data_IF_037508313326
#
_entry.id   IF_037508313326
#
_cell.length_a   1.000
_cell.length_b   1.000
_cell.length_c   1.000
_cell.angle_alpha   90.00
_cell.angle_beta   90.00
_cell.angle_gamma   90.00
#
_symmetry.space_group_name_H-M   'P 1'
#
loop_
_entity.id
_entity.type
_entity.pdbx_description
1 polymer ?
#
# COMPACT_ATOMS: atom_id res chain seq x y z
N UNK A 1 1.55 27.69 19.05
CA UNK A 1 -0.49 27.87 18.87
C UNK A 1 -0.28 28.28 17.92
N UNK A 2 -1.02 27.09 17.20
CA UNK A 2 -1.81 27.67 15.71
C UNK A 2 -3.14 28.60 15.66
N UNK A 3 -2.91 29.99 15.17
CA UNK A 3 -3.90 30.78 15.28
C UNK A 3 -5.26 30.07 14.36
N UNK A 4 -6.32 30.14 14.63
CA UNK A 4 -7.32 29.70 14.27
C UNK A 4 -7.84 30.64 13.06
N UNK A 5 -8.41 31.97 14.26
CA UNK A 5 -8.76 33.41 13.29
C UNK A 5 -8.04 33.75 12.42
N UNK A 6 -6.41 33.63 12.20
CA UNK A 6 -5.83 33.95 11.26
C UNK A 6 -6.50 33.20 9.81
N UNK A 7 -6.48 31.71 10.28
CA UNK A 7 -6.63 30.70 8.48
C UNK A 7 -7.79 31.06 8.58
N UNK A 8 -8.87 30.84 9.43
CA UNK A 8 -10.43 31.57 9.06
C UNK A 8 -9.98 32.34 7.78
N UNK A 9 -9.45 34.00 8.14
CA UNK A 9 -9.47 35.40 7.39
C UNK A 9 -8.54 34.79 6.04
N UNK A 10 -7.39 34.28 6.09
CA UNK A 10 -7.03 34.08 4.76
C UNK A 10 -7.39 33.27 3.58
N UNK A 11 -8.51 32.23 4.69
CA UNK A 11 -9.25 31.22 3.69
C UNK A 11 -10.76 32.09 3.03
N UNK A 12 -11.16 33.04 3.66
CA UNK A 12 -11.72 34.18 3.60
C UNK A 12 -11.66 35.08 2.51
N UNK A 13 -10.38 35.50 2.80
CA UNK A 13 -9.39 36.33 1.61
C UNK A 13 -9.34 35.70 0.15
N UNK A 14 -8.75 34.22 0.67
CA UNK A 14 -8.46 33.63 -1.07
C UNK A 14 -9.83 32.78 -2.33
N UNK A 15 -10.81 32.75 -1.00
CA UNK A 15 -12.08 32.91 -1.74
C UNK A 15 -12.81 33.93 -2.40
N UNK A 16 -12.66 35.34 -1.56
CA UNK A 16 -12.97 36.52 -2.14
C UNK A 16 -12.28 37.06 -3.45
N UNK A 17 -10.95 36.76 -3.39
CA UNK A 17 -10.02 36.96 -4.53
C UNK A 17 -9.28 36.15 -5.31
N UNK A 18 -9.96 34.72 -4.98
CA UNK A 18 -9.80 33.63 -6.38
C UNK A 18 -9.42 34.33 -8.29
N UNK A 19 -9.75 35.30 -8.57
CA UNK A 19 -9.37 35.30 -9.90
C UNK A 19 -7.94 36.50 -9.83
N UNK A 20 -8.16 37.22 -8.80
CA UNK A 20 -6.75 37.83 -8.59
C UNK A 20 -5.80 36.86 -8.40
N UNK A 21 -5.86 36.02 -7.65
CA UNK A 21 -4.40 35.00 -7.23
C UNK A 21 -4.33 34.20 -8.58
N UNK A 22 -5.23 33.73 -9.29
CA UNK A 22 -4.88 32.86 -10.50
C UNK A 22 -4.64 33.64 -11.22
N UNK A 23 -5.04 35.23 -11.74
CA UNK A 23 -4.06 36.32 -12.42
C UNK A 23 -2.75 36.30 -11.94
N UNK A 24 -2.70 36.38 -11.03
CA UNK A 24 -1.16 36.79 -10.20
C UNK A 24 0.05 35.73 -10.80
N UNK A 25 -0.83 34.30 -10.52
CA UNK A 25 0.19 33.06 -10.76
C UNK A 25 0.39 32.44 -12.22
N UNK A 26 -1.26 33.11 -13.05
CA UNK A 26 -0.88 32.87 -14.81
C UNK A 26 0.23 33.79 -15.06
N UNK A 27 0.31 34.84 -14.86
CA UNK A 27 1.32 36.05 -14.80
C UNK A 27 2.91 35.78 -14.67
N UNK A 28 3.35 34.85 -14.00
CA UNK A 28 4.64 34.67 -13.25
C UNK A 28 4.81 33.47 -14.05
N UNK A 29 3.89 32.58 -14.85
CA UNK A 29 4.41 31.45 -15.58
C UNK A 29 5.35 31.00 -16.52
N UNK A 30 6.68 31.02 -16.42
CA UNK A 30 7.53 30.45 -17.99
C UNK A 30 7.42 29.55 -19.01
N UNK A 31 6.83 28.33 -17.66
CA UNK A 31 7.25 27.09 -18.19
C UNK A 31 5.88 26.11 -18.17
N UNK A 32 5.46 25.30 -18.69
CA UNK A 32 4.69 24.09 -18.37
C UNK A 32 5.24 22.51 -18.68
N UNK A 33 4.80 21.73 -17.68
CA UNK A 33 5.33 20.46 -17.96
C UNK A 33 3.86 19.91 -17.56
N UNK A 34 3.57 18.61 -18.30
CA UNK A 34 2.47 17.78 -18.20
C UNK A 34 3.16 16.62 -17.74
N UNK A 35 2.16 15.80 -16.95
CA UNK A 35 2.98 14.37 -16.39
C UNK A 35 1.74 13.99 -16.49
N UNK A 36 1.96 12.22 -16.09
CA UNK A 36 0.72 10.94 -16.30
C UNK A 36 0.52 11.07 -15.23
N UNK A 37 0.89 11.54 -13.97
CA UNK A 37 -0.27 11.62 -12.51
C UNK A 37 0.82 12.89 -11.74
N UNK A 38 0.43 12.67 -10.26
CA UNK A 38 1.16 13.55 -9.49
C UNK A 38 2.89 13.53 -9.37
N UNK A 39 3.41 14.44 -9.57
CA UNK A 39 4.99 14.84 -9.76
C UNK A 39 5.94 15.43 -8.94
N UNK A 40 5.37 16.39 -8.57
CA UNK A 40 5.93 17.49 -7.77
C UNK A 40 5.14 18.33 -6.49
N UNK A 41 5.65 18.22 -5.48
CA UNK A 41 4.79 18.60 -4.36
C UNK A 41 6.17 19.64 -3.41
N UNK A 42 5.18 20.46 -2.80
CA UNK A 42 6.18 21.82 -1.66
C UNK A 42 6.19 20.72 -0.27
N UNK A 43 5.44 19.74 0.00
CA UNK A 43 6.15 19.11 1.30
C UNK A 43 6.99 17.94 0.85
N UNK A 44 8.16 18.20 1.48
CA UNK A 44 9.35 17.47 1.66
C UNK A 44 9.16 15.85 1.43
N UNK A 45 9.73 15.35 0.74
CA UNK A 45 9.87 13.88 0.40
C UNK A 45 8.58 13.59 0.18
N UNK A 46 7.05 14.30 -0.27
CA UNK A 46 5.94 13.57 -0.23
C UNK A 46 5.43 11.84 -0.79
N UNK A 47 6.29 11.84 -1.73
CA UNK A 47 6.17 10.19 -2.71
C UNK A 47 6.57 9.12 -1.41
N UNK A 48 7.83 9.67 -1.23
CA UNK A 48 8.68 8.39 -0.15
C UNK A 48 7.78 8.26 1.39
N UNK A 49 6.68 9.52 1.69
CA UNK A 49 5.97 9.24 2.59
C UNK A 49 4.42 8.65 2.43
N UNK A 50 4.42 8.73 1.32
CA UNK A 50 3.32 8.46 0.74
C UNK A 50 3.35 6.71 0.20
N UNK A 51 4.52 6.10 -0.10
CA UNK A 51 4.89 5.44 -0.69
C UNK A 51 4.18 5.39 -2.15
N UNK A 52 4.20 6.45 -3.09
CA UNK A 52 3.72 6.87 -4.31
C UNK A 52 4.94 6.40 -5.23
N UNK A 53 4.61 6.53 -6.45
CA UNK A 53 5.80 6.72 -7.85
C UNK A 53 5.52 8.38 -7.94
N UNK A 54 6.13 9.07 -8.21
CA UNK A 54 6.26 10.03 -9.31
C UNK A 54 5.84 9.96 -10.37
N UNK A 55 4.64 10.76 -11.04
CA UNK A 55 4.24 10.39 -12.47
C UNK A 55 5.42 10.96 -13.22
N UNK A 56 5.52 10.35 -14.36
CA UNK A 56 6.02 10.47 -15.42
C UNK A 56 5.94 11.85 -16.47
N UNK A 57 6.73 13.18 -16.83
CA UNK A 57 7.56 14.08 -17.61
C UNK A 57 6.38 13.40 -19.23
N UNK A 58 5.14 13.87 -19.48
CA UNK A 58 4.57 13.58 -20.82
C UNK A 58 4.93 14.84 -21.95
N UNK A 59 5.40 14.23 -23.03
CA UNK A 59 5.20 15.07 -24.14
C UNK A 59 4.34 15.66 -24.84
N UNK A 60 2.82 14.78 -24.18
CA UNK A 60 1.50 15.09 -24.47
C UNK A 60 0.69 15.62 -23.41
N UNK A 61 -0.56 16.59 -24.05
CA UNK A 61 -1.15 17.24 -22.93
C UNK A 61 -1.75 16.25 -21.72
N UNK A 62 -1.90 16.15 -20.68
CA UNK A 62 -2.50 15.69 -19.92
C UNK A 62 -3.31 16.28 -19.28
N UNK A 63 -4.71 15.81 -18.18
CA UNK A 63 -5.60 16.40 -17.22
C UNK A 63 -4.64 17.56 -16.06
N UNK A 64 -3.48 16.69 -15.68
CA UNK A 64 -2.02 16.93 -14.55
C UNK A 64 -0.85 17.53 -15.13
N UNK A 65 -0.68 18.92 -14.84
CA UNK A 65 0.41 19.31 -15.26
C UNK A 65 0.73 20.58 -14.18
N UNK A 66 2.08 21.10 -14.33
CA UNK A 66 2.83 22.26 -13.30
C UNK A 66 3.18 23.21 -14.06
N UNK A 67 3.09 24.24 -13.60
CA UNK A 67 3.81 25.60 -13.97
C UNK A 67 4.31 26.05 -13.31
N UNK A 68 5.78 26.36 -14.10
CA UNK A 68 6.84 27.01 -12.76
C UNK A 68 7.60 28.66 -13.65
N UNK A 69 7.83 29.36 -12.87
CA UNK A 69 8.76 30.96 -12.91
C UNK A 69 10.15 30.35 -13.46
N UNK A 70 10.60 31.57 -13.82
CA UNK A 70 12.05 31.78 -14.38
C UNK A 70 12.67 30.87 -13.29
N UNK A 71 12.50 30.85 -12.08
CA UNK A 71 13.86 30.72 -11.30
C UNK A 71 13.77 28.89 -10.96
N UNK A 72 12.45 28.40 -11.89
CA UNK A 72 11.80 27.08 -11.46
C UNK A 72 11.20 26.81 -10.66
N UNK A 73 10.08 27.74 -9.79
CA UNK A 73 9.49 27.40 -8.61
C UNK A 73 7.96 27.03 -9.56
N UNK A 74 7.51 26.09 -8.34
CA UNK A 74 5.82 25.69 -8.80
C UNK A 74 4.95 26.86 -8.61
N UNK A 75 4.18 27.75 -9.59
CA UNK A 75 3.29 28.42 -9.63
C UNK A 75 1.82 27.84 -9.36
N UNK A 76 1.94 27.02 -10.41
CA UNK A 76 0.64 26.36 -10.58
C UNK A 76 0.10 24.86 -11.06
N UNK A 77 -0.85 23.88 -10.46
CA UNK A 77 -0.56 22.88 -9.88
C UNK A 77 -1.93 22.78 -10.58
N UNK A 78 -2.17 21.45 -11.47
CA UNK A 78 -3.45 21.40 -11.75
C UNK A 78 -3.74 19.58 -11.79
N UNK A 79 -5.22 19.21 -11.59
CA UNK A 79 -5.03 17.98 -11.13
C UNK A 79 -4.06 16.85 -10.36
N UNK A 80 -3.99 17.67 -9.49
CA UNK A 80 -2.92 16.84 -8.25
C UNK A 80 -4.03 16.61 -7.49
N UNK A 81 -4.65 15.58 -7.84
CA UNK A 81 -5.29 14.17 -6.80
C UNK A 81 -6.84 14.69 -6.88
N UNK A 82 -7.38 16.07 -7.34
CA UNK A 82 -8.56 16.85 -7.26
C UNK A 82 -8.99 16.76 -8.71
N UNK A 83 -10.22 16.20 -8.99
CA UNK A 83 -10.89 16.36 -10.62
C UNK A 83 -11.29 17.98 -10.78
N UNK A 84 -10.47 18.30 -11.87
CA UNK A 84 -11.12 19.79 -11.76
C UNK A 84 -10.21 20.95 -10.79
N UNK A 85 -9.40 19.71 -9.85
CA UNK A 85 -8.37 20.81 -9.50
C UNK A 85 -7.52 21.74 -9.36
N UNK A 86 -7.57 22.97 -9.09
CA UNK A 86 -6.31 23.65 -9.03
C UNK A 86 -5.47 24.45 -7.92
N UNK A 87 -4.18 24.41 -7.95
CA UNK A 87 -3.26 25.16 -6.75
C UNK A 87 -2.81 25.98 -7.16
N UNK A 88 -3.07 27.25 -6.71
CA UNK A 88 -2.40 28.77 -7.19
C UNK A 88 -1.34 28.99 -6.01
N UNK A 89 -0.07 29.14 -6.26
CA UNK A 89 0.81 29.18 -5.26
C UNK A 89 1.53 30.73 -5.47
N UNK A 90 1.81 30.99 -4.12
CA UNK A 90 2.54 32.21 -3.63
C UNK A 90 3.51 32.27 -2.85
N UNK A 91 4.81 33.06 -3.00
CA UNK A 91 5.66 32.64 -2.38
C UNK A 91 6.20 34.37 -1.79
N UNK A 92 6.22 34.31 -0.72
CA UNK A 92 6.85 35.58 -0.03
C UNK A 92 8.22 34.91 1.17
N UNK A 93 8.84 36.06 2.00
CA UNK A 93 10.31 35.83 2.61
C UNK A 93 9.59 35.05 3.83
N UNK A 94 10.30 33.81 4.10
CA UNK A 94 9.10 32.47 4.83
C UNK A 94 8.52 32.25 4.76
N UNK A 95 7.56 32.23 4.00
CA UNK A 95 6.62 31.50 3.63
C UNK A 95 6.04 31.20 1.99
N UNK A 96 5.42 29.92 1.98
CA UNK A 96 4.58 29.74 0.56
C UNK A 96 3.76 29.48 0.92
N UNK A 97 2.21 30.09 0.15
CA UNK A 97 1.25 29.93 0.55
C UNK A 97 0.50 29.33 -0.63
N UNK A 98 -0.51 28.11 -0.79
CA UNK A 98 -1.00 27.45 -1.64
C UNK A 98 -2.61 27.65 -1.49
N UNK A 99 -3.17 27.92 -2.31
CA UNK A 99 -4.94 27.92 -2.71
C UNK A 99 -5.21 26.93 -3.64
N UNK A 100 -6.01 25.61 -3.41
CA UNK A 100 -6.62 24.71 -3.59
C UNK A 100 -8.67 25.17 -4.32
N UNK A 101 -8.35 24.82 -5.35
CA UNK A 101 -10.00 24.97 -5.53
C UNK A 101 -10.22 24.03 -6.55
N UNK A 102 -11.50 23.60 -6.13
CA UNK A 102 -12.14 22.69 -6.96
C UNK A 102 -13.24 23.54 -7.33
N UNK A 103 -13.51 23.14 -8.78
CA UNK A 103 -14.81 24.02 -9.75
C UNK A 103 -14.94 25.39 -9.32
N UNK A 104 -13.92 26.10 -9.04
CA UNK A 104 -13.46 26.91 -8.77
C UNK A 104 -14.16 27.56 -7.60
N UNK A 105 -13.98 26.39 -6.66
CA UNK A 105 -14.23 26.89 -5.11
C UNK A 105 -13.55 26.68 -4.44
N UNK A 106 -13.22 27.69 -3.36
CA UNK A 106 -11.72 27.27 -2.40
C UNK A 106 -12.17 25.73 -1.68
N UNK A 107 -11.24 25.04 -2.01
CA UNK A 107 -11.04 23.39 -0.93
C UNK A 107 -10.53 23.61 0.34
N UNK A 108 -9.17 24.47 -0.15
CA UNK A 108 -7.87 24.23 1.04
C UNK A 108 -6.66 26.06 0.76
N UNK A 109 -6.64 26.15 2.15
CA UNK A 109 -5.64 27.22 1.81
C UNK A 109 -4.29 26.34 2.64
N UNK A 110 -3.25 26.12 2.39
CA UNK A 110 -1.95 25.68 2.79
C UNK A 110 -0.76 27.20 3.18
N UNK A 111 -0.13 26.93 4.05
CA UNK A 111 1.31 27.57 4.19
C UNK A 111 2.32 26.86 5.06
N UNK A 112 3.45 26.96 4.07
CA UNK A 112 4.72 26.22 4.77
C UNK A 112 5.26 27.27 5.02
N UNK A 113 5.72 27.30 6.18
CA UNK A 113 6.60 27.96 6.64
C UNK A 113 8.24 27.66 6.59
N UNK A 114 9.10 28.60 6.25
CA UNK A 114 10.62 28.50 5.99
C UNK A 114 11.43 28.93 6.72
N UNK A 115 12.60 28.14 6.75
CA UNK A 115 13.78 29.29 7.60
C UNK A 115 15.19 28.43 7.18
N UNK A 116 15.58 29.38 6.74
CA UNK A 116 16.86 28.90 5.75
C UNK A 116 16.27 27.82 4.76
N UNK A 117 15.75 28.59 4.17
CA UNK A 117 15.38 28.44 3.16
C UNK A 117 14.40 26.43 3.02
N UNK A 118 14.30 26.34 4.36
CA UNK A 118 13.92 24.33 4.55
C UNK A 118 12.49 24.86 5.09
N UNK A 119 11.53 24.18 4.43
CA UNK A 119 10.31 24.07 5.16
C UNK A 119 10.43 23.69 6.42
N UNK A 120 9.97 24.00 7.69
CA UNK A 120 9.58 23.71 9.31
C UNK A 120 8.45 23.45 9.41
N UNK A 121 7.82 24.23 9.43
CA UNK A 121 5.97 24.08 9.37
C UNK A 121 5.04 24.00 7.94
N UNK A 122 3.73 23.11 7.79
CA UNK A 122 3.35 23.44 7.39
C UNK A 122 1.86 23.33 7.88
N UNK A 123 0.72 24.63 7.86
CA UNK A 123 -0.68 24.42 8.10
C UNK A 123 -1.52 24.48 7.20
N UNK A 124 -2.44 23.67 6.96
CA UNK A 124 -3.77 23.26 6.16
C UNK A 124 -4.75 23.58 6.72
N UNK A 125 -5.86 24.58 6.15
CA UNK A 125 -7.21 24.73 6.56
C UNK A 125 -7.60 24.18 6.08
N UNK A 126 -8.66 23.33 5.76
CA UNK A 126 -9.48 22.38 4.72
C UNK A 126 -11.06 23.82 4.97
N UNK A 127 -11.39 24.21 4.06
CA UNK A 127 -12.66 25.17 4.05
C UNK A 127 -13.79 24.33 4.32
N UNK A 128 -14.12 23.33 3.59
CA UNK A 128 -15.48 22.53 3.29
C UNK A 128 -15.34 21.21 4.62
N UNK A 129 -14.50 20.96 5.33
CA UNK A 129 -14.40 20.36 6.44
C UNK A 129 -14.31 21.43 8.12
N UNK A 130 -14.10 22.63 7.62
CA UNK A 130 -13.80 23.91 8.87
C UNK A 130 -12.37 23.06 10.05
N UNK A 131 -11.43 22.21 9.44
CA UNK A 131 -10.64 21.70 10.08
C UNK A 131 -8.97 22.54 9.61
N UNK A 132 -8.48 22.40 10.50
CA UNK A 132 -7.11 22.99 10.38
C UNK A 132 -6.34 21.87 10.79
N UNK A 133 -5.38 21.10 9.73
CA UNK A 133 -4.37 20.21 9.60
C UNK A 133 -2.75 20.94 10.06
N UNK A 134 -2.04 20.06 10.47
CA UNK A 134 -0.20 20.88 9.87
C UNK A 134 0.53 19.34 10.28
N UNK A 135 1.68 20.20 9.90
CA UNK A 135 3.01 19.57 10.09
C UNK A 135 4.06 19.76 10.50
N UNK A 136 4.44 19.35 11.89
CA UNK A 136 6.24 20.00 11.90
C UNK A 136 7.40 19.23 11.36
N UNK A 137 8.21 19.93 10.41
CA UNK A 137 9.21 18.98 9.92
C UNK A 137 11.06 19.47 11.00
N UNK A 138 11.31 17.88 11.72
CA UNK A 138 12.68 18.44 12.32
C UNK A 138 13.75 18.22 11.38
N UNK A 139 14.55 18.64 11.58
CA UNK A 139 15.94 18.71 11.00
C UNK A 139 17.31 18.28 11.75
N UNK A 140 18.27 17.67 11.39
CA UNK A 140 19.43 17.73 11.83
C UNK A 140 20.37 18.28 10.73
N UNK A 141 20.81 19.58 11.33
CA UNK A 141 21.32 20.30 10.19
C UNK A 141 20.76 20.43 9.06
N UNK A 142 20.77 20.21 7.99
CA UNK A 142 20.02 20.20 6.70
C UNK A 142 19.47 18.93 6.00
N UNK A 143 19.25 17.78 6.92
CA UNK A 143 18.60 16.97 6.82
C UNK A 143 17.39 16.48 7.43
N UNK A 144 16.37 16.26 6.70
CA UNK A 144 14.68 16.07 7.44
C UNK A 144 15.18 14.58 8.04
N UNK A 145 14.69 14.43 9.36
CA UNK A 145 15.17 13.39 9.99
C UNK A 145 13.52 12.90 10.69
N UNK A 146 12.82 13.78 11.02
CA UNK A 146 11.05 13.39 11.29
C UNK A 146 10.29 14.38 11.12
N UNK A 147 8.91 14.36 10.96
CA UNK A 147 7.90 14.66 10.23
C UNK A 147 6.89 14.50 11.16
N UNK A 148 6.56 15.37 12.04
CA UNK A 148 5.13 14.83 12.68
C UNK A 148 4.13 15.35 12.55
N UNK A 149 3.14 14.58 12.69
CA UNK A 149 1.42 15.10 12.60
C UNK A 149 0.64 14.52 13.30
N UNK A 150 0.60 15.68 13.91
CA UNK A 150 -0.83 15.44 15.19
C UNK A 150 -2.03 14.86 15.51
N UNK A 151 -2.40 15.36 14.23
CA UNK A 151 -4.10 15.34 13.52
C UNK A 151 -4.06 13.79 13.90
N UNK A 152 -3.42 12.56 14.28
CA UNK A 152 -3.63 11.48 14.46
C UNK A 152 -3.61 11.26 16.01
N UNK A 153 -2.89 11.96 16.64
CA UNK A 153 -2.86 11.94 18.39
C UNK A 153 -4.31 11.08 18.79
N UNK A 154 -5.34 11.24 17.88
CA UNK A 154 -6.50 10.88 18.95
C UNK A 154 -7.40 9.75 18.18
N UNK A 155 -6.50 8.77 17.06
CA UNK A 155 -7.07 8.13 16.18
C UNK A 155 -6.07 7.14 16.25
N UNK A 156 -6.22 5.58 17.29
CA UNK A 156 -5.75 4.38 17.08
C UNK A 156 -5.23 3.88 15.79
N UNK A 157 -5.74 4.02 14.72
CA UNK A 157 -6.20 3.42 13.49
C UNK A 157 -4.91 4.05 13.21
N UNK A 158 -4.61 5.44 12.78
CA UNK A 158 -2.97 6.23 12.29
C UNK A 158 -2.31 6.55 13.78
N UNK A 159 -2.04 5.95 14.40
CA UNK A 159 -1.44 6.50 15.52
C UNK A 159 0.37 6.46 14.98
N UNK A 160 0.19 5.07 14.13
CA UNK A 160 1.59 5.00 13.39
C UNK A 160 2.18 5.92 12.48
N UNK A 161 0.94 6.93 11.57
CA UNK A 161 1.55 8.06 11.22
C UNK A 161 2.08 8.90 11.87
N UNK A 162 1.56 9.11 13.07
CA UNK A 162 1.62 10.49 13.83
C UNK A 162 3.50 10.91 13.97
N UNK A 163 4.28 9.87 13.80
CA UNK A 163 5.97 10.35 13.20
C UNK A 163 5.98 9.46 12.07
N UNK A 164 6.76 10.50 11.27
CA UNK A 164 7.43 9.41 10.02
C UNK A 164 8.96 9.97 10.28
N UNK A 165 9.71 9.12 10.23
CA UNK A 165 11.07 8.99 10.35
C UNK A 165 11.95 8.87 9.00
N UNK A 166 13.63 9.50 8.58
CA UNK A 166 13.96 9.36 7.62
C UNK A 166 15.48 9.00 7.60
N UNK A 167 15.97 8.43 6.98
CA UNK A 167 17.15 6.71 7.30
C UNK A 167 18.31 7.41 5.77
N UNK A 168 18.98 7.90 6.10
CA UNK A 168 20.28 8.15 4.64
C UNK A 168 21.40 7.63 5.03
N UNK A 169 22.30 7.56 3.73
CA UNK A 169 23.44 6.76 3.46
C UNK A 169 24.07 7.81 3.95
N UNK A 170 25.57 7.32 3.61
CA UNK A 170 26.55 8.11 4.24
C UNK A 170 26.92 9.19 3.46
N UNK A 171 26.20 9.42 2.15
CA UNK A 171 26.33 10.49 1.20
C UNK A 171 25.01 11.54 1.29
N UNK A 172 24.43 11.39 2.10
CA UNK A 172 23.27 11.92 2.25
C UNK A 172 21.78 11.73 1.01
N UNK A 173 21.71 10.25 0.47
CA UNK A 173 20.75 10.01 0.12
C UNK A 173 19.72 9.52 0.89
N UNK A 174 18.59 9.44 0.51
CA UNK A 174 17.41 8.47 1.74
C UNK A 174 17.34 7.54 1.11
N UNK A 175 17.65 6.62 2.43
CA UNK A 175 17.65 5.46 2.24
C UNK A 175 15.81 4.60 2.74
N UNK A 176 15.26 5.57 3.23
CA UNK A 176 14.23 4.78 3.82
C UNK A 176 13.43 5.44 4.45
N UNK A 177 11.86 5.32 4.55
CA UNK A 177 11.03 6.65 5.38
C UNK A 177 10.18 5.50 6.12
N UNK A 178 10.20 5.52 7.34
CA UNK A 178 9.64 4.57 8.42
C UNK A 178 8.58 5.15 9.02
N UNK A 179 7.13 4.44 9.27
CA UNK A 179 6.58 4.94 10.53
C UNK A 179 6.88 5.27 11.93
N UNK A 180 5.82 5.56 12.71
CA UNK A 180 5.48 5.89 14.33
C UNK A 180 6.10 4.10 15.39
N UNK A 181 6.02 3.68 14.36
CA UNK A 181 6.48 1.84 14.91
C UNK A 181 7.20 1.34 14.15
N UNK A 182 8.63 2.27 13.73
CA UNK A 182 9.12 1.44 12.62
C UNK A 182 9.36 0.80 11.19
N UNK A 183 8.08 0.71 11.08
CA UNK A 183 7.46 0.39 9.71
C UNK A 183 8.15 0.98 8.50
N UNK A 184 8.13 0.05 7.64
CA UNK A 184 9.24 0.52 6.19
C UNK A 184 7.81 1.07 5.55
N UNK A 185 7.61 2.53 5.33
CA UNK A 185 7.11 2.90 3.84
C UNK A 185 7.59 3.22 2.28
N UNK A 186 8.94 3.52 2.59
CA UNK A 186 9.36 3.86 1.41
C UNK A 186 11.02 3.14 1.54
N UNK A 187 11.59 2.29 0.57
CA UNK A 187 12.70 1.94 0.90
C UNK A 187 13.52 2.04 -0.60
N UNK A 188 14.63 2.58 -0.65
CA UNK A 188 15.45 2.55 -2.18
C UNK A 188 16.78 1.21 -1.84
N UNK A 189 16.43 0.20 -2.93
CA UNK A 189 17.35 -0.67 -2.71
C UNK A 189 18.35 -1.00 -4.30
N UNK A 190 18.96 -1.76 -4.66
CA UNK A 190 19.48 -2.22 -5.55
C UNK A 190 18.95 -3.68 -5.98
N UNK A 191 18.97 -3.60 -7.45
CA UNK A 191 17.88 -4.92 -7.58
C UNK A 191 19.05 -6.31 -7.04
N UNK A 192 20.16 -5.84 -6.85
CA UNK A 192 21.16 -7.62 -6.21
C UNK A 192 20.54 -7.39 -5.22
N UNK A 193 20.11 -6.16 -4.43
CA UNK A 193 19.98 -6.29 -2.92
C UNK A 193 17.99 -6.97 -2.79
N UNK A 194 17.72 -6.63 -3.78
CA UNK A 194 16.20 -7.16 -3.55
C UNK A 194 16.20 -8.25 -3.92
N UNK A 195 16.81 -9.21 -5.03
CA UNK A 195 17.40 -10.51 -5.52
C UNK A 195 17.30 -11.30 -4.25
N UNK A 196 18.34 -11.05 -3.14
CA UNK A 196 18.76 -11.60 -2.01
C UNK A 196 17.54 -11.29 -1.33
N UNK A 197 16.69 -10.51 -1.20
CA UNK A 197 16.02 -10.47 0.00
C UNK A 197 14.57 -10.85 -0.13
N UNK A 198 14.54 -11.22 -1.29
CA UNK A 198 13.31 -12.24 -1.88
C UNK A 198 13.09 -13.64 -1.82
N UNK A 199 14.36 -14.16 -2.17
CA UNK A 199 15.10 -15.61 -2.27
C UNK A 199 15.31 -15.61 -0.44
N UNK A 200 15.18 -14.82 0.02
CA UNK A 200 15.63 -14.90 1.63
C UNK A 200 14.35 -15.05 2.23
N UNK A 201 13.23 -14.10 1.55
CA UNK A 201 11.97 -14.28 2.42
C UNK A 201 10.76 -15.13 1.81
N UNK A 202 11.59 -15.61 0.68
CA UNK A 202 10.60 -17.26 -0.05
C UNK A 202 10.94 -18.04 0.78
N UNK A 203 12.24 -18.65 1.40
CA UNK A 203 12.49 -19.24 2.02
C UNK A 203 12.44 -19.24 3.71
N UNK A 204 12.31 -18.07 4.14
CA UNK A 204 11.47 -17.80 5.30
C UNK A 204 10.15 -17.97 5.53
N UNK A 205 9.40 -17.82 4.36
CA UNK A 205 8.03 -17.91 3.94
C UNK A 205 7.67 -19.68 4.08
N UNK A 206 8.29 -20.39 3.58
CA UNK A 206 8.08 -21.87 3.00
C UNK A 206 8.39 -22.28 4.41
N UNK A 207 9.37 -21.40 5.21
CA UNK A 207 9.77 -22.37 6.70
C UNK A 207 8.35 -22.37 7.56
N UNK A 208 7.73 -21.32 7.77
CA UNK A 208 6.99 -20.39 8.59
C UNK A 208 5.38 -21.59 7.99
N UNK A 209 5.16 -21.35 7.03
CA UNK A 209 3.82 -21.98 6.78
C UNK A 209 3.89 -24.04 7.00
N UNK A 210 5.15 -24.55 7.05
CA UNK A 210 5.19 -25.44 7.12
C UNK A 210 5.06 -25.46 9.10
N UNK A 211 5.24 -24.76 9.60
CA UNK A 211 5.29 -24.71 11.17
C UNK A 211 3.92 -24.14 11.30
N UNK A 212 3.13 -23.52 10.50
CA UNK A 212 1.38 -23.07 10.61
C UNK A 212 0.79 -24.67 10.75
N UNK A 213 1.32 -25.22 9.64
CA UNK A 213 0.12 -26.29 9.38
C UNK A 213 0.72 -27.59 10.30
N UNK A 214 2.20 -27.43 10.71
CA UNK A 214 2.28 -28.27 12.05
C UNK A 214 1.54 -28.48 12.92
N UNK A 215 1.61 -26.47 13.62
CA UNK A 215 0.86 -26.18 14.93
C UNK A 215 -0.40 -26.79 14.75
N UNK A 216 -1.49 -26.51 13.50
CA UNK A 216 -2.84 -26.96 13.45
C UNK A 216 -2.81 -28.43 13.33
N UNK A 217 -1.93 -29.15 12.81
CA UNK A 217 -2.25 -30.48 13.14
C UNK A 217 -1.88 -31.14 14.67
N UNK A 218 -0.85 -30.71 15.48
CA UNK A 218 -0.83 -30.65 16.87
C UNK A 218 -1.63 -30.33 17.56
N UNK A 219 -2.85 -29.15 17.28
CA UNK A 219 -3.64 -28.89 18.10
C UNK A 219 -5.04 -29.59 18.41
N UNK A 220 -4.94 -30.08 17.23
CA UNK A 220 -6.65 -31.16 17.32
C UNK A 220 -7.04 -32.26 18.76
N UNK A 221 -8.27 -32.13 18.51
CA UNK A 221 -9.30 -32.83 18.73
C UNK A 221 -10.19 -33.10 17.74
N UNK A 222 -10.08 -33.81 17.22
CA UNK A 222 -11.17 -34.44 16.01
C UNK A 222 -11.33 -34.22 14.77
N UNK A 223 -10.23 -32.99 14.41
CA UNK A 223 -10.66 -31.93 13.52
C UNK A 223 -9.80 -32.66 11.92
N UNK A 224 -10.04 -32.05 10.92
CA UNK A 224 -8.98 -33.20 9.67
C UNK A 224 -9.19 -31.92 7.98
N UNK A 225 -7.88 -31.54 7.56
CA UNK A 225 -7.98 -29.87 7.25
C UNK A 225 -8.00 -30.51 5.40
N UNK A 226 -8.55 -29.92 4.90
CA UNK A 226 -8.42 -30.56 3.13
C UNK A 226 -7.66 -29.54 2.34
N UNK A 227 -7.38 -27.98 3.05
CA UNK A 227 -6.66 -26.87 2.68
C UNK A 227 -6.12 -26.09 3.18
N UNK A 228 -5.10 -24.91 3.13
CA UNK A 228 -4.60 -23.79 3.71
C UNK A 228 -4.88 -23.11 2.80
N UNK A 229 -5.08 -22.15 3.01
CA UNK A 229 -5.79 -20.83 1.87
C UNK A 229 -4.79 -19.85 2.56
N UNK A 230 -4.03 -19.18 1.69
CA UNK A 230 -3.26 -17.56 1.62
C UNK A 230 -3.99 -16.49 1.38
N UNK A 231 -4.78 -15.66 1.84
CA UNK A 231 -5.86 -15.11 1.81
C UNK A 231 -5.11 -13.11 1.82
N UNK A 232 -5.67 -12.99 0.27
CA UNK A 232 -4.55 -11.58 0.28
C UNK A 232 -5.85 -10.83 -0.38
N UNK A 233 -5.75 -9.61 0.30
CA UNK A 233 -6.51 -8.55 -0.58
C UNK A 233 -6.03 -7.54 -0.88
N UNK A 234 -6.55 -6.45 -2.05
CA UNK A 234 -5.71 -5.25 -2.45
C UNK A 234 -5.35 -4.21 -1.54
N UNK A 235 -5.01 -4.51 0.14
CA UNK A 235 -4.83 -3.35 1.19
C UNK A 235 -3.23 -4.11 1.11
N UNK A 236 -2.62 -3.34 0.86
CA UNK A 236 -0.62 -3.54 1.07
C UNK A 236 -0.19 -4.48 2.45
N UNK A 237 -0.94 -4.22 3.38
CA UNK A 237 -0.67 -4.88 4.65
C UNK A 237 -1.23 -6.25 4.50
N UNK A 238 -1.94 -6.60 4.39
CA UNK A 238 -2.54 -8.29 3.97
C UNK A 238 -1.62 -9.12 3.03
N UNK A 239 -0.74 -8.36 2.47
CA UNK A 239 0.14 -9.11 1.22
C UNK A 239 1.58 -9.32 2.24
N UNK A 240 1.69 -8.69 3.45
CA UNK A 240 2.87 -8.68 3.69
C UNK A 240 2.68 -9.32 5.44
N UNK A 241 1.29 -9.25 5.75
CA UNK A 241 0.58 -10.61 6.79
C UNK A 241 -0.34 -10.35 6.22
N UNK A 242 -0.15 -12.01 5.58
CA UNK A 242 -1.68 -12.52 5.72
C UNK A 242 -2.63 -12.96 6.45
N UNK A 243 -3.78 -13.37 6.01
CA UNK A 243 -4.53 -14.78 7.00
C UNK A 243 -4.46 -16.01 6.34
N UNK A 244 -3.69 -16.90 7.16
CA UNK A 244 -3.86 -18.01 6.63
C UNK A 244 -4.87 -19.16 7.23
N UNK A 245 -6.22 -19.51 6.32
CA UNK A 245 -7.61 -19.94 6.56
C UNK A 245 -7.34 -21.55 6.33
N UNK A 246 -7.50 -22.25 6.88
CA UNK A 246 -7.50 -23.90 6.97
C UNK A 246 -8.84 -24.04 6.51
N UNK A 247 -8.94 -24.67 5.59
CA UNK A 247 -10.47 -25.36 4.87
C UNK A 247 -10.51 -26.90 5.86
N UNK A 248 -11.72 -26.96 6.59
CA UNK A 248 -12.47 -28.04 7.09
C UNK A 248 -12.61 -29.38 6.09
N UNK A 249 -12.34 -30.43 6.24
CA UNK A 249 -12.49 -31.52 5.61
C UNK A 249 -14.83 -31.84 5.35
N UNK A 250 -15.04 -31.44 6.62
CA UNK A 250 -16.37 -32.00 6.77
C UNK A 250 -17.33 -30.80 6.28
N UNK A 251 -16.92 -29.26 6.25
CA UNK A 251 -17.75 -28.27 5.06
C UNK A 251 -17.49 -28.80 4.24
N UNK A 252 -16.21 -29.35 3.05
CA UNK A 252 -15.83 -29.34 1.91
C UNK A 252 -16.96 -31.01 1.14
N UNK A 253 -16.74 -31.66 2.31
CA UNK A 253 -17.99 -32.76 2.23
C UNK A 253 -19.23 -32.30 2.05
N UNK A 254 -19.86 -31.51 2.59
CA UNK A 254 -21.38 -30.95 2.78
C UNK A 254 -21.27 -29.90 1.19
N UNK A 255 -20.51 -29.13 1.13
CA UNK A 255 -20.59 -28.54 -0.44
C UNK A 255 -20.50 -29.17 -1.81
N UNK A 256 -19.88 -30.39 -1.82
CA UNK A 256 -19.73 -31.82 -2.41
C UNK A 256 -21.13 -32.23 -2.58
N UNK A 257 -21.62 -32.37 -1.39
CA UNK A 257 -22.85 -33.13 -1.46
C UNK A 257 -24.53 -31.98 -1.85
N UNK A 258 -23.86 -31.29 -1.55
CA UNK A 258 -25.10 -29.74 -1.80
C UNK A 258 -25.03 -29.30 -3.13
N UNK A 259 -23.71 -30.00 -4.09
CA UNK A 259 -23.53 -29.74 -5.23
C UNK A 259 -24.76 -29.02 -6.22
N UNK A 260 -24.27 -27.68 -6.04
CA UNK A 260 -25.60 -26.82 -7.60
C UNK A 260 -25.06 -27.04 -8.37
N UNK A 261 -25.83 -27.04 -9.73
CA UNK A 261 -25.40 -27.63 -11.30
C UNK A 261 -24.59 -25.91 -11.34
N UNK A 262 -24.52 -24.99 -10.55
CA UNK A 262 -24.05 -23.73 -11.14
C UNK A 262 -22.84 -23.26 -11.56
N UNK A 263 -22.33 -22.02 -12.17
CA UNK A 263 -21.10 -22.18 -12.69
C UNK A 263 -19.88 -21.81 -11.58
N UNK A 264 -20.59 -21.80 -10.20
CA UNK A 264 -19.65 -21.03 -8.55
C UNK A 264 -19.70 -23.08 -8.06
N UNK A 265 -19.73 -23.70 -8.16
CA UNK A 265 -19.64 -24.60 -7.76
C UNK A 265 -18.47 -24.58 -7.27
N UNK A 266 -17.07 -24.35 -8.04
CA UNK A 266 -15.59 -24.88 -7.48
C UNK A 266 -15.03 -23.44 -7.00
N UNK A 267 -15.75 -22.10 -7.04
CA UNK A 267 -15.67 -21.52 -6.48
C UNK A 267 -15.96 -21.74 -4.52
N UNK A 268 -16.90 -22.42 -4.41
CA UNK A 268 -17.48 -21.94 -3.62
C UNK A 268 -16.55 -23.27 -2.50
N UNK A 269 -16.57 -24.34 -2.99
CA UNK A 269 -15.30 -25.65 -2.67
C UNK A 269 -13.49 -24.96 -2.54
N UNK A 270 -13.00 -23.84 -2.73
CA UNK A 270 -11.74 -23.03 -2.75
C UNK A 270 -12.00 -21.66 -2.32
N UNK A 271 -13.49 -21.23 -1.60
CA UNK A 271 -13.89 -20.31 -0.70
C UNK A 271 -13.28 -20.12 0.53
N UNK A 272 -12.00 -19.62 0.76
CA UNK A 272 -11.92 -19.96 2.71
C UNK A 272 -13.02 -19.29 3.71
N UNK A 273 -13.97 -18.13 2.64
CA UNK A 273 -14.91 -17.61 3.55
C UNK A 273 -15.76 -18.41 4.13
N UNK A 274 -16.30 -19.52 3.14
CA UNK A 274 -17.24 -20.51 3.05
C UNK A 274 -16.86 -21.60 4.95
N UNK A 275 -15.72 -21.33 5.45
CA UNK A 275 -14.97 -22.25 6.15
C UNK A 275 -14.81 -21.46 7.58
N UNK A 276 -15.09 -22.54 8.85
CA UNK A 276 -14.43 -21.84 10.15
C UNK A 276 -13.86 -20.83 10.66
N UNK A 277 -13.72 -19.14 10.64
CA UNK A 277 -12.79 -18.98 11.31
C UNK A 277 -11.72 -19.02 12.14
N UNK A 278 -12.16 -20.47 12.85
CA UNK A 278 -11.92 -20.76 14.81
C UNK A 278 -10.15 -20.80 14.72
N UNK A 279 -9.95 -21.65 13.20
CA UNK A 279 -8.25 -22.09 13.65
C UNK A 279 -7.38 -20.72 12.34
N UNK A 280 -7.57 -20.06 12.05
CA UNK A 280 -6.66 -19.29 11.45
C UNK A 280 -5.61 -18.86 11.79
N UNK A 281 -4.86 -18.64 11.14
CA UNK A 281 -3.33 -18.30 11.61
C UNK A 281 -2.75 -16.82 10.93
N UNK A 282 -2.10 -16.50 11.54
CA UNK A 282 -1.17 -15.76 11.22
C UNK A 282 0.42 -16.01 11.22
N UNK A 283 1.10 -14.82 10.54
CA UNK A 283 2.65 -14.82 10.61
C UNK A 283 3.18 -14.77 12.22
N UNK A 284 3.94 -15.12 12.81
CA UNK A 284 4.42 -14.99 14.15
C UNK A 284 6.16 -14.50 14.16
N UNK A 285 6.44 -14.67 12.91
CA UNK A 285 8.18 -14.13 12.77
C UNK A 285 8.20 -12.72 12.29
N UNK A 286 8.46 -11.74 13.44
CA UNK A 286 8.56 -10.59 13.05
C UNK A 286 9.63 -9.64 12.30
N UNK A 287 10.85 -10.84 12.02
CA UNK A 287 11.78 -10.56 11.42
C UNK A 287 11.37 -10.57 10.09
N UNK A 288 10.73 -11.81 9.38
CA UNK A 288 10.11 -12.37 8.34
C UNK A 288 8.83 -11.04 7.83
N UNK A 289 8.05 -10.85 8.98
CA UNK A 289 7.37 -9.79 8.60
C UNK A 289 7.64 -8.65 8.36
N UNK A 290 8.74 -7.69 8.69
CA UNK A 290 9.70 -6.66 8.01
C UNK A 290 10.12 -6.75 7.10
N UNK A 291 11.09 -7.84 6.79
CA UNK A 291 12.03 -8.42 5.92
C UNK A 291 10.39 -8.60 4.07
N UNK A 292 9.55 -9.28 4.65
CA UNK A 292 8.51 -9.11 3.33
C UNK A 292 7.95 -7.55 3.15
N UNK A 293 7.53 -7.07 4.85
CA UNK A 293 7.15 -5.71 4.08
C UNK A 293 8.04 -4.51 3.58
N UNK A 294 9.44 -5.09 4.11
CA UNK A 294 10.47 -4.01 3.36
C UNK A 294 10.49 -4.33 1.64
N UNK A 295 10.13 -5.88 1.22
CA UNK A 295 10.09 -5.87 -0.28
C UNK A 295 8.90 -5.81 -0.93
N UNK A 296 7.59 -5.35 -0.51
CA UNK A 296 6.59 -5.12 -0.54
C UNK A 296 6.88 -3.85 -0.90
N UNK A 297 6.90 -2.86 -0.30
CA UNK A 297 7.27 -1.60 0.11
C UNK A 297 8.38 -1.10 -1.18
N UNK A 298 9.41 -1.96 -1.37
CA UNK A 298 9.99 -1.81 -2.52
C UNK A 298 9.16 -1.32 -3.40
N UNK A 299 8.44 -2.78 -3.68
CA UNK A 299 7.53 -3.04 -5.18
C UNK A 299 6.87 -1.56 -5.37
N UNK A 300 6.15 -1.65 -4.18
CA UNK A 300 4.96 -0.29 -4.79
C UNK A 300 5.83 0.78 -4.39
N UNK A 301 7.20 1.18 -4.42
CA UNK A 301 7.60 2.30 -4.77
C UNK A 301 8.31 2.54 -6.16
N UNK A 302 8.23 1.10 -6.45
CA UNK A 302 8.82 1.24 -8.07
C UNK A 302 7.58 0.32 -9.48
N UNK A 303 6.80 0.44 -8.85
CA UNK A 303 6.05 -0.11 -9.93
C UNK A 303 4.39 -1.32 -9.19
N UNK A 304 3.76 -2.52 -9.48
CA UNK A 304 2.93 -3.39 -9.15
C UNK A 304 3.42 -4.35 -7.68
N UNK A 305 3.11 -3.74 -6.98
CA UNK A 305 3.55 -4.47 -5.65
C UNK A 305 2.45 -5.45 -5.55
N UNK A 306 1.02 -5.13 -6.40
CA UNK A 306 0.30 -6.63 -5.90
C UNK A 306 0.50 -7.78 -6.26
N UNK A 307 0.88 -7.13 -7.90
CA UNK A 307 1.25 -8.96 -8.84
C UNK A 307 2.14 -8.84 -8.69
N UNK A 308 3.70 -8.18 -7.99
CA UNK A 308 4.68 -9.16 -7.21
C UNK A 308 4.71 -10.11 -6.45
N UNK A 309 3.96 -9.03 -5.00
CA UNK A 309 3.48 -10.01 -3.76
C UNK A 309 2.50 -11.15 -4.26
N UNK A 310 1.60 -11.06 -5.07
CA UNK A 310 0.70 -12.47 -5.29
C UNK A 310 1.19 -13.08 -6.14
N UNK A 311 2.42 -12.81 -7.19
CA UNK A 311 3.47 -13.95 -7.81
C UNK A 311 4.25 -14.72 -6.45
N UNK A 312 4.95 -13.88 -5.53
CA UNK A 312 6.02 -14.58 -4.92
C UNK A 312 4.89 -15.59 -3.40
N UNK A 313 3.46 -15.43 -3.30
CA UNK A 313 3.03 -16.15 -2.54
C UNK A 313 2.81 -17.35 -3.57
N UNK A 314 2.39 -17.45 -4.48
CA UNK A 314 2.40 -18.27 -5.68
C UNK A 314 2.94 -18.88 -5.70
N UNK A 315 4.16 -18.94 -5.77
CA UNK A 315 5.67 -19.58 -6.04
C UNK A 315 5.27 -20.19 -4.29
N UNK A 316 5.69 -19.37 -3.31
CA UNK A 316 5.77 -20.10 -1.84
C UNK A 316 4.54 -21.47 -1.71
N UNK A 317 3.16 -21.32 -2.45
CA UNK A 317 2.17 -22.26 -2.26
C UNK A 317 2.83 -22.89 -3.40
N UNK A 318 3.33 -23.27 -4.19
CA UNK A 318 3.92 -24.14 -5.22
C UNK A 318 5.07 -24.72 -5.07
N UNK A 319 5.92 -24.36 -4.65
CA UNK A 319 7.68 -25.09 -3.71
C UNK A 319 6.67 -25.82 -2.46
N UNK A 320 5.78 -25.23 -1.48
CA UNK A 320 5.45 -26.14 -0.38
C UNK A 320 4.42 -27.09 -0.80
N UNK A 321 3.81 -26.92 -1.76
CA UNK A 321 3.17 -28.33 -2.84
C UNK A 321 4.01 -29.37 -3.67
N UNK A 322 4.71 -28.88 -3.60
CA UNK A 322 5.77 -29.68 -4.86
C UNK A 322 6.82 -30.50 -3.74
N UNK A 323 7.50 -29.79 -2.65
CA UNK A 323 8.59 -30.18 -1.95
C UNK A 323 8.02 -31.13 -0.41
N UNK A 324 6.55 -30.86 -0.12
CA UNK A 324 6.37 -31.46 1.31
C UNK A 324 5.39 -32.60 1.26
N UNK A 325 5.71 -33.54 1.67
CA UNK A 325 5.01 -34.96 2.05
C UNK A 325 3.26 -34.61 3.18
N UNK A 326 2.22 -33.87 2.42
CA UNK A 326 1.62 -33.58 3.42
C UNK A 326 0.50 -34.80 4.00
N UNK A 327 0.67 -35.83 3.32
CA UNK A 327 0.40 -37.25 3.88
C UNK A 327 0.66 -37.48 4.86
N UNK A 328 2.03 -37.28 5.38
CA UNK A 328 2.58 -37.50 6.59
C UNK A 328 1.76 -36.87 7.66
N UNK A 329 1.29 -35.84 8.21
CA UNK A 329 0.89 -35.33 8.52
C UNK A 329 -0.67 -35.92 9.07
N UNK A 330 -0.94 -36.14 10.86
CA UNK A 330 -1.71 -37.06 11.04
C UNK A 330 -3.52 -36.58 11.04
N UNK A 331 -3.16 -34.90 10.59
CA UNK A 331 -5.03 -33.86 10.62
C UNK A 331 -4.85 -33.76 9.33
N UNK A 332 -4.34 -33.87 7.78
CA UNK A 332 -4.50 -33.34 6.59
C UNK A 332 -5.23 -34.48 5.99
N UNK A 333 -5.81 -33.99 4.94
CA UNK A 333 -6.65 -35.03 4.02
C UNK A 333 -5.33 -35.32 3.23
N UNK A 334 -5.31 -36.25 2.23
CA UNK A 334 -4.53 -36.70 1.35
C UNK A 334 -4.05 -35.97 -0.11
N UNK A 335 -4.80 -35.01 -0.16
CA UNK A 335 -5.05 -33.77 -1.31
C UNK A 335 -5.00 -33.37 -0.79
N UNK A 336 -4.31 -32.61 0.41
CA UNK A 336 -4.70 -31.37 0.83
C UNK A 336 -3.52 -30.28 0.53
N UNK A 337 -3.85 -29.22 0.37
CA UNK A 337 -2.76 -28.36 -0.91
C UNK A 337 -3.08 -26.77 0.30
N UNK A 338 -1.59 -26.37 -0.38
CA UNK A 338 -1.62 -24.99 0.33
C UNK A 338 -1.78 -23.58 -1.31
N UNK A 339 -2.54 -22.88 -0.68
CA UNK A 339 -3.42 -22.03 -2.21
C UNK A 339 -2.78 -20.70 -2.14
N UNK A 340 -2.93 -19.76 -2.85
CA UNK A 340 -3.40 -18.08 -2.79
C UNK A 340 -5.04 -18.18 -3.27
N UNK A 341 -5.41 -17.20 -2.18
CA UNK A 341 -6.60 -16.86 -2.51
C UNK A 341 -7.39 -15.42 -2.72
N UNK A 342 -7.77 -15.00 -3.37
CA UNK A 342 -8.41 -13.30 -3.39
C UNK A 342 -9.69 -12.87 -3.69
N UNK A 343 -10.28 -11.95 -3.96
CA UNK A 343 -11.90 -11.94 -3.77
C UNK A 343 -12.68 -12.51 -5.34
N UNK A 344 -11.38 -12.36 -6.51
CA UNK A 344 -11.53 -12.03 -7.56
C UNK A 344 -11.09 -13.65 -8.33
N UNK A 345 -11.01 -14.31 -7.35
CA UNK A 345 -10.13 -15.30 -8.11
C UNK A 345 -11.27 -16.61 -9.03
N UNK A 346 -10.54 -17.03 -9.88
CA UNK A 346 -10.71 -17.50 -11.12
C UNK A 346 -10.29 -18.85 -11.31
N UNK A 347 -11.35 -19.57 -10.50
CA UNK A 347 -10.50 -21.29 -10.40
C UNK A 347 -11.10 -21.68 -11.98
N UNK A 348 -12.11 -21.37 -12.28
CA UNK A 348 -12.67 -21.66 -13.95
C UNK A 348 -11.18 -21.56 -14.89
N UNK A 349 -10.36 -19.98 -14.80
CA UNK A 349 -9.66 -19.76 -15.85
C UNK A 349 -7.86 -20.07 -15.73
N UNK A 350 -7.76 -20.71 -14.38
CA UNK A 350 -6.44 -21.27 -14.36
C UNK A 350 -5.94 -20.82 -12.69
N UNK A 351 -7.31 -19.94 -12.06
CA UNK A 351 -6.04 -19.57 -10.69
C UNK A 351 -5.30 -20.50 -9.94
N UNK A 352 -5.90 -21.97 -9.85
CA UNK A 352 -5.77 -22.57 -8.80
C UNK A 352 -4.18 -23.68 -9.48
N UNK A 353 -3.58 -23.25 -10.85
CA UNK A 353 -2.77 -23.90 -11.02
C UNK A 353 -1.30 -23.35 -11.27
N UNK A 354 -1.41 -21.91 -10.77
CA UNK A 354 -0.22 -20.79 -10.18
C UNK A 354 -0.20 -21.42 -9.37
N UNK A 355 -0.76 -22.00 -7.68
CA UNK A 355 -0.26 -22.55 -6.51
C UNK A 355 0.14 -23.40 -6.88
N UNK A 356 -0.26 -24.74 -7.43
CA UNK A 356 -0.88 -26.18 -7.29
C UNK A 356 -0.13 -26.85 -8.35
N UNK A 357 1.02 -27.50 -8.53
CA UNK A 357 1.41 -28.25 -9.34
C UNK A 357 1.01 -29.46 -10.10
N UNK A 358 1.29 -29.59 -11.07
CA UNK A 358 0.24 -30.19 -12.23
C UNK A 358 -0.32 -31.86 -11.67
N UNK A 359 0.77 -32.28 -11.05
CA UNK A 359 0.86 -33.85 -10.20
C UNK A 359 -0.50 -33.65 -9.29
N UNK A 360 -0.70 -32.78 -8.38
CA UNK A 360 -1.60 -32.14 -7.34
C UNK A 360 -3.03 -32.53 -7.53
N UNK A 361 -3.02 -30.82 -9.11
CA UNK A 361 -4.03 -30.51 -9.57
C UNK A 361 -4.78 -32.17 -10.26
N UNK A 362 -4.10 -32.82 -10.98
CA UNK A 362 -4.40 -34.06 -11.75
C UNK A 362 -5.38 -34.78 -10.48
N UNK A 363 -4.62 -35.20 -9.50
CA UNK A 363 -5.76 -35.74 -8.49
C UNK A 363 -6.80 -34.88 -8.11
N UNK A 364 -6.92 -34.02 -7.61
CA UNK A 364 -8.23 -33.08 -7.27
C UNK A 364 -9.20 -32.82 -8.29
N UNK A 365 -8.56 -32.50 -9.59
CA UNK A 365 -9.56 -33.38 -10.96
C UNK A 365 -10.00 -34.36 -11.23
N UNK A 366 -9.47 -35.46 -10.74
CA UNK A 366 -9.72 -36.83 -10.47
C UNK A 366 -10.76 -37.18 -9.40
N UNK A 367 -10.67 -36.48 -8.71
CA UNK A 367 -11.62 -36.77 -7.47
C UNK A 367 -12.98 -35.28 -7.56
N UNK A 368 -12.62 -34.55 -8.52
CA UNK A 368 -13.97 -33.81 -8.94
C UNK A 368 -14.03 -32.60 -8.24
N UNK A 369 -13.19 -32.02 -7.31
CA UNK A 369 -13.13 -30.91 -6.93
C UNK A 369 -11.77 -29.78 -7.38
N UNK A 370 -11.32 -29.80 -8.48
CA UNK A 370 -10.82 -29.06 -9.12
C UNK A 370 -11.65 -29.27 -10.93
N UNK A 371 -11.20 -27.80 -11.84
CA UNK A 371 -11.50 -28.18 -13.01
C UNK A 371 -10.96 -28.53 -14.07
N UNK A 372 -11.18 -29.22 -15.36
CA UNK A 372 -10.29 -29.72 -16.26
C UNK A 372 -10.32 -28.61 -17.38
N UNK A 373 -9.70 -28.12 -17.25
CA UNK A 373 -9.43 -26.59 -18.29
C UNK A 373 -8.19 -27.20 -19.04
#
# INVERSE_FOLDING_TARGET
>A
MINNEYYVKINQDAQEHYQFYKQQAEALVDRREYTTSKRYDISPYWYARQGEIPGDISDEETDTYYEFDEEGRIRILACDDLIDGYTYVTYADGVITTRTYVDGELDSVKEYLTQDGLVCRSVEYFTRFNKLEYEDYIYEGNRLVEVYQPQYENNDYFVHLLRTYFEYDEQGVLLRVLDGTQGVIYVLMSSEEVFVLRESVKKGLILALKEIVGALCEKQSNKTYCFLSIYLHDEVHTVYSPIFHPGWQEVREEQIEEKDEGEDYYYMIWSSGEHPVNDQQELMDHDLIQKLRTLIMYWRSIGDWWEEGMSLWKEVAYDLNETTNWSAYSGLTKNFVVFVEWEAMDVMNGDLQESIPSAKLEVLQSEGIAPRI
#
